data_IF_249079597636
#
_entry.id   IF_249079597636
#
_cell.length_a   1.000
_cell.length_b   1.000
_cell.length_c   1.000
_cell.angle_alpha   90.00
_cell.angle_beta   90.00
_cell.angle_gamma   90.00
#
_symmetry.space_group_name_H-M   'P 1'
#
loop_
_entity.id
_entity.type
_entity.pdbx_description
1 polymer ?
#
# COMPACT_ATOMS: atom_id res chain seq x y z
N UNK A 1 2.91 16.11 -2.20
CA UNK A 1 2.38 15.52 -3.29
C UNK A 1 0.62 15.67 -2.98
N UNK A 2 0.19 15.83 -4.24
CA UNK A 2 -1.59 15.93 -3.81
C UNK A 2 -2.70 14.89 -3.59
N UNK A 3 -3.13 14.41 -2.25
CA UNK A 3 -3.48 13.21 -2.48
C UNK A 3 -4.99 13.17 -3.57
N UNK A 4 -4.43 11.64 -4.33
CA UNK A 4 -5.55 11.16 -5.21
C UNK A 4 -6.51 11.48 -4.82
N UNK A 5 -7.49 11.75 -5.22
CA UNK A 5 -9.25 12.13 -5.05
C UNK A 5 -9.46 10.41 -4.28
N UNK A 6 -10.56 10.42 -3.37
CA UNK A 6 -10.89 9.45 -2.46
C UNK A 6 -11.09 8.48 -3.08
N UNK A 7 -10.79 7.22 -2.77
CA UNK A 7 -11.29 6.29 -3.80
C UNK A 7 -12.80 5.93 -3.87
N UNK A 8 -13.63 6.54 -3.20
CA UNK A 8 -15.07 6.12 -3.04
C UNK A 8 -15.85 7.58 -3.22
N UNK A 9 -15.04 8.64 -3.62
CA UNK A 9 -15.71 10.24 -4.83
C UNK A 9 -15.79 10.04 -6.10
N UNK A 10 -14.91 9.25 -6.39
CA UNK A 10 -14.86 8.55 -7.84
C UNK A 10 -15.07 7.33 -7.82
N UNK A 11 -16.01 6.92 -8.73
CA UNK A 11 -16.63 5.47 -9.42
C UNK A 11 -15.42 4.73 -10.20
N UNK A 12 -14.77 5.02 -10.28
CA UNK A 12 -13.85 4.28 -11.61
C UNK A 12 -12.61 4.58 -10.48
N UNK A 13 -12.33 4.63 -9.52
CA UNK A 13 -11.44 4.97 -8.96
C UNK A 13 -10.59 3.49 -8.80
N UNK A 14 -11.80 2.77 -8.01
CA UNK A 14 -10.96 1.30 -7.54
C UNK A 14 -10.22 0.47 -8.67
N UNK A 15 -11.03 0.48 -9.88
CA UNK A 15 -10.81 0.54 -11.12
C UNK A 15 -9.02 0.29 -11.16
N UNK A 16 -9.28 1.91 -11.57
CA UNK A 16 -7.69 2.27 -11.47
C UNK A 16 -6.90 1.84 -10.59
N UNK A 17 -7.18 2.00 -9.69
CA UNK A 17 -6.47 1.37 -8.60
C UNK A 17 -5.90 -0.23 -8.32
N UNK A 18 -6.92 -1.05 -8.95
CA UNK A 18 -6.98 -2.38 -9.10
C UNK A 18 -5.72 -2.45 -10.54
N UNK A 19 -6.63 -2.03 -11.14
CA UNK A 19 -5.60 -2.13 -12.49
C UNK A 19 -3.47 -1.56 -11.98
N UNK A 20 -3.54 -0.80 -11.47
CA UNK A 20 -2.42 -0.45 -10.94
C UNK A 20 -1.84 -1.49 -10.39
N UNK A 21 -2.25 -2.17 -8.76
CA UNK A 21 -1.60 -2.78 -8.46
C UNK A 21 -1.26 -3.93 -9.17
N UNK A 22 -2.28 -4.62 -9.72
CA UNK A 22 -1.91 -5.88 -10.98
C UNK A 22 -0.49 -5.39 -11.73
N UNK A 23 -0.46 -4.51 -12.24
CA UNK A 23 0.54 -3.74 -13.05
C UNK A 23 2.24 -4.06 -12.30
N UNK A 24 1.97 -4.02 -10.47
CA UNK A 24 2.99 -3.87 -9.99
C UNK A 24 3.37 -5.28 -9.30
N UNK A 25 2.06 -6.35 -9.82
CA UNK A 25 2.76 -7.71 -9.27
C UNK A 25 3.34 -7.90 -10.47
N UNK A 26 2.48 -7.71 -11.51
CA UNK A 26 3.62 -8.33 -12.84
C UNK A 26 5.09 -7.70 -13.48
N UNK A 27 4.99 -6.41 -12.63
CA UNK A 27 6.45 -5.80 -12.29
C UNK A 27 7.50 -6.28 -11.43
N UNK A 28 7.05 -7.52 -10.39
CA UNK A 28 7.64 -7.64 -9.49
C UNK A 28 7.56 -6.45 -7.89
N UNK A 29 6.73 -5.26 -8.29
CA UNK A 29 6.74 -4.26 -7.19
C UNK A 29 6.21 -4.50 -6.07
N UNK A 30 6.40 -5.37 -5.05
CA UNK A 30 5.64 -6.07 -4.38
C UNK A 30 6.93 -6.45 -2.74
N UNK A 31 6.21 -6.11 -1.52
CA UNK A 31 6.82 -6.06 -0.32
C UNK A 31 6.76 -7.79 0.52
N UNK A 32 7.76 -8.56 0.37
CA UNK A 32 7.44 -9.74 0.94
C UNK A 32 6.17 -9.66 2.58
N UNK A 33 5.82 -10.77 1.79
CA UNK A 33 4.47 -11.18 3.49
C UNK A 33 5.51 -10.95 4.81
N UNK A 34 6.46 -11.64 4.92
CA UNK A 34 7.11 -11.77 6.32
C UNK A 34 7.70 -10.39 6.91
N UNK A 35 8.12 -9.70 5.52
CA UNK A 35 8.40 -7.44 6.21
C UNK A 35 7.24 -6.95 6.68
N UNK A 36 5.94 -7.41 5.83
CA UNK A 36 4.90 -6.58 6.28
C UNK A 36 3.97 -7.47 7.45
N UNK A 37 4.33 -9.10 7.84
CA UNK A 37 3.54 -9.01 8.86
C UNK A 37 4.28 -8.69 10.12
N UNK A 38 5.76 -8.74 10.03
CA UNK A 38 6.51 -8.21 11.08
C UNK A 38 6.27 -6.45 11.81
N UNK A 39 6.09 -6.04 10.82
CA UNK A 39 5.40 -4.80 10.64
C UNK A 39 4.22 -4.46 11.67
N UNK A 40 3.22 -5.64 10.88
CA UNK A 40 1.62 -5.25 11.25
C UNK A 40 1.42 -5.23 13.01
N UNK A 41 2.86 -5.98 13.45
CA UNK A 41 3.28 -6.69 14.87
C UNK A 41 3.31 -5.79 15.56
N UNK A 42 4.02 -4.51 15.06
CA UNK A 42 4.05 -3.25 16.36
C UNK A 42 2.54 -2.51 15.91
N UNK A 43 1.69 -2.47 15.00
CA UNK A 43 0.60 -2.09 15.33
C UNK A 43 0.06 -2.10 16.65
N UNK A 44 -0.19 -1.21 17.12
CA UNK A 44 -1.38 -1.10 18.94
C UNK A 44 -0.34 -1.23 19.87
N UNK A 45 1.06 -1.14 19.86
CA UNK A 45 2.18 -1.32 20.78
C UNK A 45 2.50 -0.25 21.18
N UNK A 46 3.50 -0.03 22.19
CA UNK A 46 4.69 1.04 21.87
C UNK A 46 5.81 1.17 20.91
N UNK A 47 5.71 0.06 20.39
CA UNK A 47 6.79 -0.07 19.04
C UNK A 47 6.21 0.11 17.72
N UNK A 48 5.11 0.55 17.53
CA UNK A 48 4.27 1.04 16.52
C UNK A 48 5.24 1.81 15.31
N UNK A 49 5.46 1.72 13.72
CA UNK A 49 6.11 2.41 13.05
C UNK A 49 5.51 2.47 12.18
N UNK A 50 5.65 3.62 11.45
CA UNK A 50 4.94 4.02 10.24
C UNK A 50 5.07 3.34 9.11
N UNK A 51 4.65 3.01 8.08
CA UNK A 51 4.93 2.27 7.49
C UNK A 51 5.97 2.71 6.77
N UNK A 52 6.95 1.67 6.02
CA UNK A 52 8.20 2.31 5.02
C UNK A 52 7.99 3.06 3.89
N UNK A 53 8.39 4.04 3.95
CA UNK A 53 8.48 4.73 2.62
C UNK A 53 8.72 4.62 1.21
N UNK A 54 9.99 3.47 1.59
CA UNK A 54 10.91 2.23 0.39
C UNK A 54 9.68 1.91 -0.25
N UNK A 55 8.07 1.81 0.08
CA UNK A 55 7.14 0.93 -0.21
C UNK A 55 5.96 1.93 -1.09
N UNK A 56 6.91 2.84 -1.23
CA UNK A 56 5.80 4.39 -1.89
C UNK A 56 6.18 3.77 -3.55
N UNK A 57 6.84 3.06 -3.82
CA UNK A 57 7.54 3.64 -5.20
C UNK A 57 6.80 2.96 -5.78
#
# INVERSE_FOLDING_TARGET
MKPERALYEDRDAPARARERALADIAAGRTVPHEQVAEWLKTWGTPDEKPMPSEWLK
#
